data_IF_970643636748
#
_entry.id   IF_970643636748
#
_cell.length_a   1.000
_cell.length_b   1.000
_cell.length_c   1.000
_cell.angle_alpha   90.00
_cell.angle_beta   90.00
_cell.angle_gamma   90.00
#
_symmetry.space_group_name_H-M   'P 1'
#
loop_
_entity.id
_entity.type
_entity.pdbx_description
1 polymer ?
#
# COMPACT_ATOMS: atom_id res chain seq x y z
N UNK A 1 39.89 48.07 26.76
CA UNK A 1 38.04 47.59 26.78
C UNK A 1 37.83 47.53 25.22
N UNK A 2 38.07 46.74 24.89
CA UNK A 2 38.05 46.22 23.19
C UNK A 2 38.08 44.57 22.72
N UNK A 3 36.98 44.32 22.90
CA UNK A 3 36.70 43.06 22.26
C UNK A 3 35.20 42.16 22.59
N UNK A 4 34.53 42.48 23.58
CA UNK A 4 33.23 41.43 24.10
C UNK A 4 32.36 42.36 22.95
N UNK A 5 32.03 42.64 21.53
CA UNK A 5 31.13 42.76 20.64
C UNK A 5 31.51 42.47 19.66
N UNK A 6 32.64 41.63 19.51
CA UNK A 6 32.10 40.52 18.47
C UNK A 6 31.85 39.16 17.94
N UNK A 7 31.59 38.71 19.14
CA UNK A 7 31.38 37.18 19.08
C UNK A 7 29.12 37.20 19.07
N UNK A 8 28.93 38.63 19.24
CA UNK A 8 27.48 38.44 19.87
C UNK A 8 26.17 38.07 18.31
N UNK A 9 27.44 38.73 17.39
CA UNK A 9 26.89 39.11 15.83
C UNK A 9 27.11 37.42 14.97
N UNK A 10 27.90 36.35 15.35
CA UNK A 10 27.86 35.01 15.04
C UNK A 10 26.89 34.11 15.58
N UNK A 11 26.07 34.29 16.67
CA UNK A 11 25.03 33.42 17.46
C UNK A 11 23.54 33.93 17.19
N UNK A 12 23.56 35.04 16.40
CA UNK A 12 22.05 35.36 15.91
C UNK A 12 22.20 34.58 14.59
N UNK A 13 22.75 34.26 13.66
CA UNK A 13 23.28 34.11 12.34
C UNK A 13 22.56 32.26 12.64
N UNK A 14 23.01 31.86 13.59
CA UNK A 14 23.02 30.53 13.11
C UNK A 14 21.29 29.88 14.17
N UNK A 15 20.59 30.86 15.04
CA UNK A 15 19.50 30.41 15.31
C UNK A 15 18.08 31.02 14.31
N UNK A 16 18.43 31.80 13.28
CA UNK A 16 17.88 31.91 12.08
C UNK A 16 17.52 30.85 11.12
N UNK A 17 18.54 30.33 10.84
CA UNK A 17 18.84 29.28 9.97
C UNK A 17 18.20 27.68 10.76
N UNK A 18 17.49 27.61 11.78
CA UNK A 18 16.95 26.34 12.56
C UNK A 18 15.03 26.82 11.97
N UNK A 19 15.20 28.03 12.31
CA UNK A 19 13.60 28.54 12.21
C UNK A 19 12.68 27.65 11.04
N UNK A 20 13.20 27.41 9.81
CA UNK A 20 12.65 27.29 8.73
C UNK A 20 12.88 25.82 7.92
N UNK A 21 12.88 25.18 8.89
CA UNK A 21 12.75 23.80 8.57
C UNK A 21 11.32 22.97 9.24
N UNK A 22 10.49 23.88 9.60
CA UNK A 22 9.18 23.21 9.76
C UNK A 22 8.58 23.57 8.95
N UNK A 23 9.25 22.42 7.46
CA UNK A 23 7.92 22.38 6.61
C UNK A 23 6.89 21.59 6.66
N UNK A 24 5.67 22.11 7.13
CA UNK A 24 4.40 21.28 7.00
C UNK A 24 4.49 20.03 5.73
N UNK A 25 4.54 19.00 5.74
CA UNK A 25 4.29 18.11 4.50
C UNK A 25 2.98 18.57 4.71
N UNK A 26 2.07 18.89 4.56
CA UNK A 26 0.60 19.04 3.66
C UNK A 26 0.94 17.69 3.29
N UNK A 27 0.09 16.77 4.06
CA UNK A 27 -0.20 15.16 3.48
C UNK A 27 -1.12 15.46 2.13
N UNK A 28 -0.58 15.37 0.76
CA UNK A 28 -1.16 15.57 -0.57
C UNK A 28 -2.03 14.26 -0.39
N UNK A 29 -3.06 14.23 -0.04
CA UNK A 29 -4.52 13.46 -0.52
C UNK A 29 -4.50 12.57 -1.61
N UNK A 30 -3.85 11.42 -1.89
CA UNK A 30 -3.86 10.74 -2.75
C UNK A 30 -5.02 10.61 -4.09
N UNK A 31 -6.40 10.91 -3.04
CA UNK A 31 -7.46 11.14 -4.13
C UNK A 31 -7.66 12.55 -3.82
N UNK A 32 -7.86 13.26 -5.33
CA UNK A 32 -8.45 14.26 -5.25
C UNK A 32 -10.14 14.28 -5.17
N UNK A 33 -11.19 14.27 -4.94
CA UNK A 33 -12.14 14.22 -4.74
C UNK A 33 -13.17 15.61 -5.06
N UNK A 34 -14.00 15.84 -6.36
CA UNK A 34 -14.46 16.47 -6.07
C UNK A 34 -16.31 16.24 -6.47
N UNK A 35 -17.13 16.51 -5.35
CA UNK A 35 -18.79 16.56 -5.79
C UNK A 35 -19.26 17.22 -6.70
N UNK A 36 -19.99 16.99 -7.28
CA UNK A 36 -21.33 17.74 -7.85
C UNK A 36 -22.54 16.79 -8.04
N UNK A 37 -23.71 17.65 -7.96
CA UNK A 37 -25.32 17.42 -7.26
C UNK A 37 -25.27 15.71 -7.48
N UNK A 38 -24.93 15.13 -8.75
CA UNK A 38 -25.16 13.84 -9.04
C UNK A 38 -23.68 12.92 -9.96
N UNK A 39 -23.00 13.64 -9.52
CA UNK A 39 -21.63 13.03 -10.28
C UNK A 39 -20.69 13.34 -9.17
N UNK A 40 -19.53 12.11 -8.94
CA UNK A 40 -18.52 12.17 -7.99
C UNK A 40 -16.77 12.04 -9.00
N UNK A 41 -16.41 13.41 -9.05
CA UNK A 41 -15.21 13.31 -10.20
C UNK A 41 -13.90 12.69 -9.13
N UNK A 42 -13.13 11.49 -9.33
CA UNK A 42 -11.95 11.38 -8.83
C UNK A 42 -10.61 11.42 -9.57
N UNK A 43 -9.93 12.44 -9.34
CA UNK A 43 -8.71 12.39 -10.17
C UNK A 43 -7.24 12.11 -9.16
N UNK A 44 -6.46 11.09 -9.97
CA UNK A 44 -5.69 10.36 -9.34
C UNK A 44 -4.30 10.84 -9.60
N UNK A 45 -3.20 11.44 -9.21
CA UNK A 45 -1.73 11.42 -9.84
C UNK A 45 -0.68 10.62 -9.70
N UNK A 46 -0.11 10.21 -10.33
CA UNK A 46 0.83 9.67 -10.67
C UNK A 46 0.70 8.24 -10.71
N UNK A 47 -0.32 7.84 -10.89
CA UNK A 47 -0.82 6.60 -11.44
C UNK A 47 0.50 6.11 -12.84
N UNK A 48 0.13 4.72 -12.87
CA UNK A 48 0.91 3.90 -13.70
C UNK A 48 -0.10 2.88 -14.88
N UNK A 49 0.57 2.78 -16.41
CA UNK A 49 -0.29 2.07 -16.63
C UNK A 49 -0.27 0.30 -16.21
N UNK A 50 -1.36 -0.54 -16.21
CA UNK A 50 -1.71 -1.61 -14.83
C UNK A 50 -1.82 -1.59 -13.56
N UNK A 51 -1.72 -0.36 -13.41
CA UNK A 51 -2.39 0.07 -11.94
C UNK A 51 -4.10 -0.24 -11.87
N UNK A 52 -4.62 -1.00 -10.46
CA UNK A 52 -6.08 -1.38 -10.74
C UNK A 52 -6.69 -0.50 -10.17
N UNK A 53 -7.77 0.60 -10.27
CA UNK A 53 -9.11 0.87 -9.31
C UNK A 53 -10.28 0.27 -9.63
N UNK A 54 -10.46 -0.11 -8.11
CA UNK A 54 -11.56 -0.65 -7.71
C UNK A 54 -12.43 0.17 -7.31
N UNK A 55 -13.86 -0.20 -6.62
CA UNK A 55 -14.93 -0.05 -5.75
C UNK A 55 -15.10 -1.28 -5.17
N UNK A 56 -15.60 -1.67 -3.86
CA UNK A 56 -15.49 -2.30 -3.33
C UNK A 56 -16.95 -1.91 -2.32
N UNK A 57 -17.23 -3.34 -1.96
CA UNK A 57 -18.42 -3.01 -1.00
C UNK A 57 -17.98 -3.36 0.72
N UNK A 58 -18.26 -2.76 2.22
CA UNK A 58 -17.91 -3.57 3.10
C UNK A 58 -17.92 -5.24 2.94
N UNK A 59 -18.27 -5.77 2.23
CA UNK A 59 -17.79 -7.22 2.41
C UNK A 59 -16.93 -7.53 1.32
N UNK A 60 -16.15 -6.86 0.58
CA UNK A 60 -15.37 -6.80 -0.12
C UNK A 60 -15.68 -7.13 -1.57
N UNK A 61 -16.97 -7.55 -2.01
CA UNK A 61 -17.22 -7.59 -3.12
C UNK A 61 -17.15 -6.34 -4.11
N UNK A 62 -16.60 -6.68 -5.25
CA UNK A 62 -16.07 -6.28 -6.14
C UNK A 62 -17.05 -5.34 -7.18
N UNK A 63 -17.63 -4.30 -7.20
CA UNK A 63 -18.62 -3.55 -7.59
C UNK A 63 -18.40 -2.67 -8.96
N UNK A 64 -16.98 -2.32 -9.34
CA UNK A 64 -16.33 -1.65 -10.25
C UNK A 64 -14.33 -2.49 -10.23
N UNK A 65 -14.73 -2.28 -11.67
CA UNK A 65 -12.96 -2.31 -11.55
C UNK A 65 -12.40 -1.72 -12.89
N UNK A 66 -11.12 -1.35 -13.01
CA UNK A 66 -10.65 -0.51 -14.35
C UNK A 66 -9.17 -0.55 -14.05
N UNK A 67 -8.38 -1.55 -15.00
CA UNK A 67 -6.78 -1.17 -15.88
C UNK A 67 -6.69 0.16 -15.83
N UNK A 68 -6.02 1.03 -15.32
CA UNK A 68 -5.36 2.59 -15.62
C UNK A 68 -4.36 2.32 -17.45
N UNK A 69 -5.28 3.02 -18.14
CA UNK A 69 -4.42 2.45 -19.21
C UNK A 69 -2.89 3.29 -19.60
N UNK A 70 -3.12 4.08 -19.01
CA UNK A 70 -2.03 5.50 -19.19
C UNK A 70 -1.15 5.87 -17.82
N UNK A 71 0.20 5.94 -18.12
CA UNK A 71 0.45 6.55 -17.02
C UNK A 71 0.13 8.18 -16.30
N UNK A 72 0.34 8.45 -15.48
CA UNK A 72 0.65 10.46 -15.30
C UNK A 72 -0.61 10.64 -13.95
N UNK A 73 -1.47 11.67 -14.50
CA UNK A 73 -3.14 11.45 -14.00
C UNK A 73 -4.31 11.02 -14.83
N UNK A 74 -5.18 9.83 -13.91
CA UNK A 74 -6.28 9.46 -13.93
C UNK A 74 -7.30 10.63 -13.45
N UNK A 75 -8.23 10.95 -14.37
CA UNK A 75 -9.45 11.35 -13.77
C UNK A 75 -10.64 10.79 -14.33
N UNK A 76 -12.24 10.05 -13.71
CA UNK A 76 -12.59 9.66 -13.81
C UNK A 76 -14.16 10.14 -13.31
N UNK A 77 -15.56 9.99 -13.85
CA UNK A 77 -16.51 10.52 -12.97
C UNK A 77 -17.65 9.55 -12.77
N UNK A 78 -18.09 9.32 -11.51
CA UNK A 78 -18.73 8.29 -10.68
C UNK A 78 -20.17 8.69 -10.68
N UNK A 79 -21.40 8.00 -10.87
CA UNK A 79 -22.25 8.14 -10.39
C UNK A 79 -22.81 7.22 -9.43
N UNK A 80 -21.75 7.47 -8.01
CA UNK A 80 -22.15 6.98 -6.80
C UNK A 80 -23.92 7.18 -5.92
N UNK A 81 -24.16 7.58 -6.52
CA UNK A 81 -25.78 8.10 -5.77
C UNK A 81 -26.98 6.48 -6.21
N UNK A 82 -26.45 6.33 -7.30
CA UNK A 82 -27.19 4.83 -7.67
C UNK A 82 -26.76 3.97 -6.67
N UNK A 83 -25.93 3.93 -6.00
CA UNK A 83 -25.35 2.73 -5.08
C UNK A 83 -26.41 2.32 -4.07
N UNK A 84 -26.23 1.25 -3.73
CA UNK A 84 -27.85 1.05 -2.48
C UNK A 84 -26.80 1.62 -1.25
N UNK A 85 -27.87 2.13 -0.01
CA UNK A 85 -26.98 3.07 0.96
C UNK A 85 -26.36 1.99 1.27
N UNK A 86 -25.33 2.37 2.15
CA UNK A 86 -24.04 1.25 2.71
C UNK A 86 -22.73 2.08 2.67
N UNK A 87 -21.88 1.33 2.88
CA UNK A 87 -20.59 1.69 3.10
C UNK A 87 -19.23 0.73 1.87
N UNK A 88 -18.47 1.63 1.18
CA UNK A 88 -17.88 1.59 0.14
C UNK A 88 -16.32 2.13 0.38
N UNK A 89 -15.64 1.41 -0.43
CA UNK A 89 -14.44 1.80 -0.43
C UNK A 89 -13.53 1.75 -1.71
N UNK A 90 -13.24 3.08 -2.10
CA UNK A 90 -12.21 3.42 -3.64
C UNK A 90 -11.13 2.53 -3.05
N UNK A 91 -10.24 1.63 -3.99
CA UNK A 91 -9.02 1.10 -3.63
C UNK A 91 -8.41 1.26 -4.87
N UNK A 92 -6.95 1.90 -4.85
CA UNK A 92 -5.92 1.98 -5.50
C UNK A 92 -4.83 1.07 -5.64
N UNK A 93 -5.37 -0.19 -6.39
CA UNK A 93 -3.87 -1.21 -6.22
C UNK A 93 -2.59 -0.75 -7.35
N UNK A 94 -1.25 -0.55 -6.94
CA UNK A 94 -0.40 -0.21 -7.28
C UNK A 94 1.19 -1.37 -7.50
N UNK A 95 1.85 -1.18 -7.80
CA UNK A 95 2.82 -2.16 -7.80
C UNK A 95 3.30 -2.74 -6.49
N UNK A 96 3.54 -1.62 -5.21
CA UNK A 96 4.41 -2.30 -4.39
C UNK A 96 3.39 -1.53 -2.97
N UNK A 97 2.10 -1.08 -3.00
CA UNK A 97 1.33 -0.54 -2.46
C UNK A 97 -0.21 -0.42 -3.02
N UNK A 98 -1.37 -0.38 -1.72
CA UNK A 98 -2.37 -0.19 -2.25
C UNK A 98 -2.81 0.66 -1.60
N UNK A 99 -3.55 2.07 -1.88
CA UNK A 99 -4.68 2.97 -1.80
C UNK A 99 -6.25 2.90 -1.42
N UNK A 100 -6.44 2.98 0.03
CA UNK A 100 -7.65 3.30 0.12
C UNK A 100 -8.73 4.72 0.40
N UNK A 101 -9.34 4.49 0.16
CA UNK A 101 -10.44 5.60 0.58
C UNK A 101 -11.70 5.23 0.82
N UNK A 102 -12.54 5.27 2.29
CA UNK A 102 -13.08 4.71 2.62
C UNK A 102 -14.66 6.15 2.16
N UNK A 103 -15.68 5.64 1.89
CA UNK A 103 -17.03 6.13 1.71
C UNK A 103 -18.09 6.01 2.42
N UNK A 104 -19.55 6.68 1.98
CA UNK A 104 -20.37 6.17 2.61
C UNK A 104 -22.03 6.69 1.55
N UNK A 105 -22.82 5.78 1.20
CA UNK A 105 -24.10 6.35 0.12
C UNK A 105 -25.05 6.34 1.66
N UNK A 106 -26.02 7.34 1.09
CA UNK A 106 -27.48 7.49 2.46
C UNK A 106 -28.21 8.76 1.67
N UNK A 107 -29.19 7.98 1.46
CA UNK A 107 -30.01 9.02 0.86
C UNK A 107 -29.82 9.48 -0.45
N UNK A 108 -29.58 8.98 -1.31
CA UNK A 108 -28.28 9.61 -2.65
C UNK A 108 -27.82 10.59 -2.34
N UNK A 109 -27.11 10.73 -1.53
CA UNK A 109 -25.86 11.84 -0.67
C UNK A 109 -24.43 10.38 -0.54
N UNK A 110 -23.15 11.27 -1.12
CA UNK A 110 -21.90 10.64 -1.15
C UNK A 110 -20.90 11.14 -0.40
N UNK A 111 -20.36 10.62 0.67
CA UNK A 111 -19.69 11.26 1.86
C UNK A 111 -18.55 10.27 2.06
N UNK A 112 -17.68 10.81 1.65
CA UNK A 112 -16.22 10.39 1.80
C UNK A 112 -15.16 10.65 2.94
N UNK A 113 -14.60 10.23 3.63
CA UNK A 113 -13.99 9.77 4.99
C UNK A 113 -12.46 9.80 4.63
N UNK A 114 -12.26 10.92 4.37
CA UNK A 114 -10.82 11.43 4.12
C UNK A 114 -9.47 11.05 5.13
N UNK A 115 -10.33 11.22 6.59
CA UNK A 115 -9.53 11.04 7.31
C UNK A 115 -9.12 9.75 7.69
N UNK A 116 -9.84 8.52 6.98
CA UNK A 116 -9.25 7.42 7.04
C UNK A 116 -9.17 6.87 5.65
N UNK A 117 -8.51 7.92 4.87
CA UNK A 117 -7.63 7.79 3.76
C UNK A 117 -6.55 6.71 3.82
N UNK A 118 -5.94 5.44 3.30
CA UNK A 118 -4.93 4.73 3.94
C UNK A 118 -3.95 4.04 3.17
N UNK A 119 -2.56 3.86 3.14
CA UNK A 119 -1.77 3.31 2.48
C UNK A 119 -1.13 1.93 2.97
N UNK A 120 -1.86 0.83 2.63
CA UNK A 120 -1.43 -0.77 2.73
C UNK A 120 -0.16 -0.88 1.83
N UNK A 121 1.33 -1.14 2.28
CA UNK A 121 2.20 -1.53 1.76
C UNK A 121 2.45 -3.01 1.46
N UNK A 122 2.66 -3.32 -0.02
CA UNK A 122 2.38 -5.12 0.09
C UNK A 122 4.05 -5.41 0.11
N UNK A 123 3.74 -6.43 0.88
CA UNK A 123 5.17 -7.15 0.76
C UNK A 123 6.47 -7.66 -0.63
N UNK A 124 7.34 -7.52 -0.23
CA UNK A 124 8.51 -7.18 -1.91
C UNK A 124 9.46 -8.55 -1.11
N UNK A 125 9.25 -9.36 -2.40
CA UNK A 125 10.30 -10.40 -2.31
C UNK A 125 10.89 -10.12 -3.32
N UNK A 126 12.42 -10.46 -3.23
CA UNK A 126 14.02 -10.77 -4.35
C UNK A 126 14.71 -11.79 -4.18
N UNK A 127 14.32 -12.91 -5.42
CA UNK A 127 15.18 -13.71 -5.09
C UNK A 127 16.60 -13.59 -5.65
N UNK A 128 17.78 -14.48 -5.24
CA UNK A 128 19.03 -14.54 -6.06
C UNK A 128 20.02 -15.85 -5.35
N UNK A 129 19.57 -16.50 -6.17
CA UNK A 129 19.92 -17.87 -6.13
C UNK A 129 19.14 -18.45 -5.36
N UNK A 130 19.54 -19.15 -4.68
CA UNK A 130 18.47 -20.14 -3.30
C UNK A 130 18.06 -18.73 -2.09
N UNK A 131 18.81 -17.78 -2.13
CA UNK A 131 18.06 -17.19 -0.91
C UNK A 131 17.24 -15.99 -1.47
N UNK A 132 15.85 -16.00 -0.65
CA UNK A 132 15.16 -14.83 -0.83
C UNK A 132 14.94 -13.72 0.03
N UNK A 133 14.60 -12.62 -0.22
CA UNK A 133 14.80 -11.54 0.91
C UNK A 133 13.16 -10.88 0.62
N UNK A 134 12.51 -10.78 1.67
CA UNK A 134 11.55 -10.59 1.82
C UNK A 134 11.63 -8.75 2.79
N UNK A 135 10.88 -8.13 2.38
CA UNK A 135 10.20 -6.81 3.16
C UNK A 135 9.08 -5.92 3.15
N UNK A 136 8.90 -5.76 3.96
CA UNK A 136 7.83 -4.92 3.92
C UNK A 136 7.42 -3.77 5.06
N UNK A 137 7.18 -2.70 5.16
CA UNK A 137 6.53 -1.21 5.55
C UNK A 137 5.26 -1.53 6.08
N UNK A 138 5.16 -1.38 7.25
CA UNK A 138 3.54 -1.37 8.09
C UNK A 138 3.75 -0.25 8.97
N UNK A 139 3.02 0.93 8.54
CA UNK A 139 3.23 2.63 9.24
C UNK A 139 2.40 1.95 10.92
N UNK A 140 1.27 1.35 10.77
CA UNK A 140 0.25 0.96 11.45
C UNK A 140 1.03 -0.74 12.49
N UNK A 141 1.87 -1.15 11.95
CA UNK A 141 2.80 -2.16 13.03
C UNK A 141 1.73 -3.66 12.72
N UNK A 142 1.11 -3.66 11.73
CA UNK A 142 -0.07 -4.36 11.58
C UNK A 142 0.43 -6.13 11.33
N UNK A 143 0.12 -7.40 12.04
CA UNK A 143 0.93 -8.23 11.75
C UNK A 143 0.69 -8.68 10.49
N UNK A 144 1.92 -9.43 10.21
CA UNK A 144 2.00 -10.18 8.93
C UNK A 144 2.42 -11.76 8.91
N UNK A 145 1.38 -12.68 8.60
CA UNK A 145 1.69 -14.13 8.71
C UNK A 145 2.31 -14.43 7.32
N UNK A 146 3.55 -14.93 7.36
CA UNK A 146 4.33 -15.57 6.31
C UNK A 146 4.57 -17.57 5.96
N UNK A 147 3.63 -17.77 5.13
CA UNK A 147 3.49 -19.00 4.89
C UNK A 147 4.60 -19.57 3.83
N UNK A 148 5.29 -20.74 3.58
CA UNK A 148 6.43 -20.93 2.65
C UNK A 148 6.46 -22.18 2.25
N UNK A 149 5.22 -22.74 1.17
CA UNK A 149 5.33 -23.65 0.40
C UNK A 149 6.09 -24.37 -0.85
N UNK A 150 5.99 -25.84 -0.56
CA UNK A 150 7.23 -26.65 -2.02
C UNK A 150 5.83 -27.19 -2.66
N UNK A 151 6.06 -26.82 -3.71
CA UNK A 151 5.26 -28.03 -5.03
C UNK A 151 6.14 -29.27 -5.82
N UNK A 152 6.25 -29.89 -5.63
CA UNK A 152 7.17 -31.11 -6.14
C UNK A 152 6.69 -31.85 -7.35
N UNK A 153 7.52 -31.09 -8.43
CA UNK A 153 7.10 -31.14 -9.70
C UNK A 153 7.04 -32.51 -10.54
N UNK A 154 7.78 -33.44 -9.63
CA UNK A 154 7.54 -34.61 -10.27
C UNK A 154 6.53 -35.82 -9.99
N UNK A 155 5.46 -34.88 -9.27
CA UNK A 155 4.53 -35.53 -8.95
C UNK A 155 3.09 -35.12 -9.75
N UNK A 156 2.57 -36.30 -10.39
CA UNK A 156 1.02 -36.34 -11.36
C UNK A 156 -0.30 -35.03 -10.30
N UNK A 157 -0.14 -35.21 -9.51
CA UNK A 157 -0.62 -34.05 -8.11
C UNK A 157 -0.26 -33.42 -7.79
N UNK A 158 0.11 -32.18 -8.04
CA UNK A 158 0.78 -30.72 -7.60
C UNK A 158 -0.05 -30.48 -5.88
N UNK A 159 0.61 -31.49 -5.13
CA UNK A 159 0.75 -31.45 -3.63
C UNK A 159 1.63 -30.01 -3.13
N UNK A 160 1.13 -29.32 -2.59
CA UNK A 160 1.74 -27.91 -2.27
C UNK A 160 1.86 -28.48 -0.46
N UNK A 161 2.98 -28.60 -0.24
CA UNK A 161 3.61 -28.98 1.33
C UNK A 161 3.61 -27.47 1.76
N UNK A 162 3.12 -27.10 3.00
CA UNK A 162 4.21 -26.30 3.70
C UNK A 162 5.19 -26.72 4.59
N UNK A 163 6.20 -25.84 4.22
CA UNK A 163 7.46 -26.20 5.05
C UNK A 163 7.70 -25.38 6.09
N UNK A 164 7.44 -24.08 6.16
CA UNK A 164 7.92 -22.39 6.89
C UNK A 164 6.59 -22.14 7.04
N UNK A 165 6.56 -21.76 8.20
CA UNK A 165 5.55 -20.63 8.93
C UNK A 165 6.25 -19.78 10.05
N UNK A 166 5.79 -18.21 9.94
CA UNK A 166 5.89 -17.50 10.74
C UNK A 166 5.01 -16.12 11.19
N UNK A 167 4.75 -15.76 11.96
CA UNK A 167 3.91 -14.70 12.60
C UNK A 167 4.90 -13.46 12.56
N UNK A 168 4.91 -12.19 12.07
CA UNK A 168 5.80 -10.92 12.78
C UNK A 168 4.78 -9.87 12.97
N UNK A 169 5.00 -9.71 14.50
CA UNK A 169 3.91 -8.26 14.87
C UNK A 169 5.05 -7.12 15.55
N UNK A 170 3.76 -6.01 15.67
CA UNK A 170 4.27 -5.59 16.51
C UNK A 170 5.60 -4.38 15.70
N UNK A 171 5.85 -4.49 13.75
CA UNK A 171 7.18 -4.35 13.82
C UNK A 171 6.84 -3.26 12.48
N UNK A 172 7.09 -1.66 12.42
CA UNK A 172 6.70 -0.77 11.42
C UNK A 172 8.23 -1.37 10.06
N UNK A 173 9.25 -1.82 10.00
CA UNK A 173 9.93 -2.61 8.79
C UNK A 173 10.47 -4.16 9.10
N UNK A 174 9.72 -4.81 8.22
CA UNK A 174 9.96 -6.11 8.24
C UNK A 174 11.10 -6.35 7.38
N UNK A 175 12.33 -7.22 7.94
CA UNK A 175 13.13 -7.85 6.95
C UNK A 175 13.54 -9.32 7.29
N UNK A 176 13.02 -10.54 6.36
CA UNK A 176 13.40 -12.06 6.71
C UNK A 176 14.28 -12.07 5.05
N UNK A 177 15.15 -13.03 5.84
CA UNK A 177 16.50 -13.82 4.82
C UNK A 177 15.58 -15.32 4.84
N UNK A 178 14.92 -16.11 3.81
CA UNK A 178 14.96 -17.62 3.63
C UNK A 178 15.84 -18.18 2.69
N UNK A 179 16.68 -19.20 2.85
CA UNK A 179 17.26 -20.31 2.27
C UNK A 179 16.72 -21.22 1.61
N UNK A 180 16.12 -21.27 0.76
CA UNK A 180 15.20 -21.95 0.13
C UNK A 180 16.28 -23.24 -0.79
N UNK A 181 16.44 -24.42 -0.34
CA UNK A 181 17.13 -25.32 -0.53
C UNK A 181 16.54 -26.89 -1.88
N UNK A 182 17.19 -26.91 -2.53
CA UNK A 182 16.56 -28.19 -3.45
C UNK A 182 15.35 -27.35 -4.88
N UNK A 183 15.95 -26.04 -4.81
CA UNK A 183 15.29 -25.18 -5.66
C UNK A 183 15.52 -26.50 -7.29
N UNK A 184 16.19 -27.38 -7.39
CA UNK A 184 16.67 -28.07 -8.90
C UNK A 184 15.32 -29.03 -8.75
N UNK A 185 14.76 -29.23 -7.77
CA UNK A 185 13.62 -30.59 -7.50
C UNK A 185 12.30 -29.87 -7.44
N UNK A 186 11.85 -28.74 -7.43
CA UNK A 186 10.54 -28.10 -6.77
C UNK A 186 10.43 -26.58 -6.78
N UNK A 187 9.07 -26.18 -7.18
CA UNK A 187 8.44 -24.47 -7.35
C UNK A 187 8.39 -24.72 -5.37
N UNK A 188 8.98 -23.15 -4.87
CA UNK A 188 8.17 -22.59 -3.79
C UNK A 188 7.17 -21.46 -4.21
N UNK A 189 6.08 -21.40 -3.35
CA UNK A 189 5.18 -20.31 -3.00
C UNK A 189 5.50 -19.53 -1.81
N UNK A 190 5.78 -18.65 -1.52
CA UNK A 190 5.61 -18.17 -0.41
C UNK A 190 3.88 -17.03 -0.36
N UNK A 191 3.29 -17.43 0.89
CA UNK A 191 1.82 -16.46 0.99
C UNK A 191 1.97 -15.30 2.37
N UNK A 192 1.89 -14.69 1.80
CA UNK A 192 1.51 -12.85 2.78
C UNK A 192 0.28 -12.70 3.79
N UNK A 193 0.35 -12.96 5.08
CA UNK A 193 -1.29 -12.63 5.20
C UNK A 193 -1.08 -11.85 5.68
N UNK A 194 -2.06 -10.39 5.98
CA UNK A 194 -1.62 -9.09 6.58
C UNK A 194 -2.78 -8.17 6.09
N UNK A 195 -3.84 -7.65 7.27
CA UNK A 195 -4.52 -6.63 6.92
C UNK A 195 -5.56 -6.93 6.20
N UNK A 196 -6.33 -8.35 6.59
CA UNK A 196 -7.41 -9.10 5.92
C UNK A 196 -6.51 -9.29 4.59
N UNK A 197 -5.22 -9.05 4.00
CA UNK A 197 -5.66 -9.49 2.18
C UNK A 197 -4.06 -10.33 2.42
N UNK A 198 -4.40 -10.75 1.05
CA UNK A 198 -3.40 -12.72 1.07
C UNK A 198 -2.42 -11.55 -0.22
N UNK A 199 -0.97 -11.67 -0.17
CA UNK A 199 0.01 -11.95 -1.55
C UNK A 199 0.22 -13.16 -1.48
N UNK A 200 0.61 -13.52 -2.93
CA UNK A 200 1.44 -14.47 -2.85
C UNK A 200 2.31 -14.80 -3.56
N UNK A 201 3.70 -14.93 -4.00
CA UNK A 201 4.95 -14.82 -4.86
C UNK A 201 5.25 -16.28 -5.53
N UNK A 202 5.32 -17.02 -6.60
CA UNK A 202 5.93 -17.79 -6.90
C UNK A 202 7.43 -17.73 -7.59
N UNK A 203 8.12 -18.82 -7.00
CA UNK A 203 9.49 -18.80 -7.26
C UNK A 203 9.65 -20.12 -7.74
N UNK A 204 10.38 -20.03 -8.96
CA UNK A 204 10.55 -20.88 -10.09
C UNK A 204 12.04 -21.26 -10.27
#
# INVERSE_FOLDING_TARGET
>A
MKNVLNNSKKGILMVTMFATLLSFANEVSLFKIENDAEKTSITLNNVKQGNLLSIKDNNGVVLYKELIQESGTYTNGFDLTTLPNGGYIFELDKDVEIQTIPFTVSVNTVTFNKEMEATIFKPVTRVKGDVVYVSRLSLNKAPMEIAIYRTDTNNTFSNEELIYSETIENTENTSRIYKLTGRNHGNYKIVFTTEERVFTTEIN
#
